data_IF_623049033129
#
_entry.id   IF_623049033129
#
_cell.length_a   1.000
_cell.length_b   1.000
_cell.length_c   1.000
_cell.angle_alpha   90.00
_cell.angle_beta   90.00
_cell.angle_gamma   90.00
#
_symmetry.space_group_name_H-M   'P 1'
#
loop_
_entity.id
_entity.type
_entity.pdbx_description
1 polymer ?
#
# COMPACT_ATOMS: atom_id res chain seq x y z
N UNK A 1 -19.56 2.79 -57.89
CA UNK A 1 -18.17 3.99 -56.73
C UNK A 1 -18.86 4.96 -56.34
N UNK A 2 -20.45 5.39 -56.01
CA UNK A 2 -20.83 6.24 -55.05
C UNK A 2 -20.98 5.55 -53.84
N UNK A 3 -21.72 4.07 -53.98
CA UNK A 3 -21.96 3.33 -52.86
C UNK A 3 -20.80 2.87 -52.19
N UNK A 4 -19.59 2.26 -52.04
CA UNK A 4 -18.66 1.99 -51.61
C UNK A 4 -17.89 2.98 -50.58
N UNK A 5 -18.39 4.34 -50.97
CA UNK A 5 -17.69 5.62 -50.24
C UNK A 5 -18.30 5.76 -48.82
N UNK A 6 -19.73 4.94 -48.58
CA UNK A 6 -21.08 5.19 -47.65
C UNK A 6 -20.65 4.04 -46.63
N UNK A 7 -20.73 3.07 -46.98
CA UNK A 7 -20.01 1.87 -46.29
C UNK A 7 -18.51 2.36 -45.24
N UNK A 8 -17.48 2.57 -45.87
CA UNK A 8 -16.44 2.78 -45.07
C UNK A 8 -16.69 3.93 -44.29
N UNK A 9 -17.45 4.95 -44.66
CA UNK A 9 -17.42 6.46 -43.33
C UNK A 9 -18.38 5.45 -42.61
N UNK A 10 -19.32 4.25 -42.51
CA UNK A 10 -20.10 4.03 -40.97
C UNK A 10 -19.06 3.24 -40.43
N UNK A 11 -17.94 2.25 -40.77
CA UNK A 11 -16.86 1.79 -39.73
C UNK A 11 -16.03 2.74 -38.94
N UNK A 12 -16.10 3.89 -39.23
CA UNK A 12 -15.12 4.86 -38.27
C UNK A 12 -15.86 5.83 -37.03
N UNK A 13 -16.99 5.51 -37.15
CA UNK A 13 -17.85 6.72 -35.74
C UNK A 13 -17.92 5.15 -34.79
N UNK A 14 -17.45 3.76 -34.85
CA UNK A 14 -17.80 3.29 -33.48
C UNK A 14 -16.86 2.80 -32.45
N UNK A 15 -15.78 3.40 -33.16
CA UNK A 15 -14.58 3.23 -31.95
C UNK A 15 -15.17 4.48 -30.92
N UNK A 16 -16.39 4.41 -30.49
CA UNK A 16 -15.85 4.63 -29.03
C UNK A 16 -15.19 3.87 -28.31
N UNK A 17 -13.95 4.15 -28.00
CA UNK A 17 -12.62 3.95 -26.95
C UNK A 17 -13.24 3.87 -25.88
N UNK A 18 -14.72 3.38 -25.35
CA UNK A 18 -14.36 3.15 -23.57
C UNK A 18 -12.93 3.22 -22.65
N UNK A 19 -12.94 4.54 -22.78
CA UNK A 19 -11.95 4.69 -21.97
C UNK A 19 -11.82 4.04 -21.00
N UNK A 20 -11.05 3.32 -20.70
CA UNK A 20 -10.96 1.62 -19.58
C UNK A 20 -10.73 2.12 -18.31
N UNK A 21 -11.40 2.21 -17.36
CA UNK A 21 -11.54 2.87 -16.15
C UNK A 21 -10.05 3.01 -15.67
N UNK A 22 -9.30 4.03 -15.51
CA UNK A 22 -8.01 4.02 -14.40
C UNK A 22 -8.04 4.64 -13.10
N UNK A 23 -7.30 4.49 -12.67
CA UNK A 23 -6.80 4.90 -11.27
C UNK A 23 -6.60 6.20 -10.60
N UNK A 24 -6.32 6.86 -12.15
CA UNK A 24 -6.59 8.24 -12.11
C UNK A 24 -7.64 8.84 -12.93
N UNK A 25 -8.81 8.29 -13.12
CA UNK A 25 -9.59 8.77 -13.29
C UNK A 25 -10.40 9.69 -12.23
N UNK A 26 -10.88 10.94 -12.72
CA UNK A 26 -11.90 11.83 -11.79
C UNK A 26 -12.76 11.50 -11.61
N UNK A 27 -13.40 10.99 -10.46
CA UNK A 27 -14.97 10.69 -9.81
C UNK A 27 -15.76 12.20 -9.91
N UNK A 28 -16.62 12.49 -10.43
CA UNK A 28 -17.96 13.33 -10.23
C UNK A 28 -18.26 13.32 -8.62
N UNK A 29 -17.69 14.32 -8.07
CA UNK A 29 -18.56 14.95 -6.99
C UNK A 29 -19.37 13.62 -5.99
N UNK A 30 -20.59 13.97 -6.56
CA UNK A 30 -21.80 13.29 -6.60
C UNK A 30 -21.95 11.70 -6.35
N UNK A 31 -21.11 11.55 -6.90
CA UNK A 31 -20.95 9.76 -7.00
C UNK A 31 -19.91 9.53 -5.97
N UNK A 32 -18.72 10.06 -5.75
CA UNK A 32 -18.01 9.67 -4.76
C UNK A 32 -18.78 9.97 -3.36
N UNK A 33 -19.48 11.33 -3.15
CA UNK A 33 -20.32 11.18 -2.08
C UNK A 33 -21.47 10.14 -1.75
N UNK A 34 -22.38 9.77 -3.23
CA UNK A 34 -22.68 8.57 -2.89
C UNK A 34 -22.06 7.24 -2.24
N UNK A 35 -21.18 7.28 -2.80
CA UNK A 35 -19.92 5.81 -2.58
C UNK A 35 -19.85 5.84 -0.94
N UNK A 36 -19.50 7.45 -0.49
CA UNK A 36 -19.21 7.51 0.80
C UNK A 36 -19.97 7.74 2.02
N UNK A 37 -21.56 7.99 1.53
CA UNK A 37 -22.36 8.29 2.13
C UNK A 37 -23.04 6.70 2.41
N UNK A 38 -22.91 5.32 1.35
CA UNK A 38 -23.12 3.91 1.68
C UNK A 38 -22.13 3.45 2.37
N UNK A 39 -20.45 3.76 2.18
CA UNK A 39 -19.80 3.31 3.13
C UNK A 39 -20.18 3.59 4.76
N UNK A 40 -20.25 5.31 4.65
CA UNK A 40 -20.58 5.46 6.36
C UNK A 40 -21.88 4.38 6.95
N UNK A 41 -22.89 4.51 5.99
CA UNK A 41 -24.45 4.05 6.49
C UNK A 41 -24.24 2.96 6.61
N UNK A 42 -23.42 1.82 5.91
CA UNK A 42 -23.58 0.33 6.09
C UNK A 42 -22.69 0.36 7.49
N UNK A 43 -21.37 0.68 7.34
CA UNK A 43 -20.82 0.50 9.05
C UNK A 43 -21.19 0.79 10.18
N UNK A 44 -22.01 1.95 10.39
CA UNK A 44 -23.23 2.22 11.63
C UNK A 44 -23.82 1.15 11.67
N UNK A 45 -24.64 0.63 10.70
CA UNK A 45 -25.77 -0.87 10.33
C UNK A 45 -25.11 -2.22 10.97
N UNK A 46 -23.84 -2.14 10.30
CA UNK A 46 -23.59 -3.36 10.20
C UNK A 46 -22.50 -3.71 10.99
N UNK A 47 -21.61 -2.73 11.11
CA UNK A 47 -19.81 -3.16 11.72
C UNK A 47 -19.87 -3.19 13.25
N UNK A 48 -20.01 -4.46 13.99
CA UNK A 48 -20.34 -4.36 15.52
C UNK A 48 -19.08 -3.67 16.18
N UNK A 49 -17.98 -3.61 15.60
CA UNK A 49 -16.62 -3.07 15.83
C UNK A 49 -16.28 -1.33 15.54
N UNK A 50 -17.26 -1.47 15.13
CA UNK A 50 -17.32 0.38 14.52
C UNK A 50 -16.75 1.15 16.00
N UNK A 51 -17.26 1.21 17.04
CA UNK A 51 -17.59 2.10 18.08
C UNK A 51 -16.64 1.49 19.14
N UNK A 52 -15.43 -0.01 19.19
CA UNK A 52 -14.97 -0.28 20.27
C UNK A 52 -13.67 0.50 20.54
N UNK A 53 -13.06 1.18 19.96
CA UNK A 53 -12.13 1.78 19.99
C UNK A 53 -12.01 3.57 19.71
N UNK A 54 -13.27 4.07 19.43
CA UNK A 54 -13.55 5.42 18.85
C UNK A 54 -14.89 5.54 19.29
N UNK A 55 -15.22 6.65 19.78
CA UNK A 55 -16.70 7.45 20.55
C UNK A 55 -17.32 7.96 19.11
N UNK A 56 -18.22 7.93 19.22
CA UNK A 56 -19.48 8.09 18.10
C UNK A 56 -19.10 9.41 17.53
N UNK A 57 -19.05 10.84 18.33
CA UNK A 57 -18.19 11.86 17.72
C UNK A 57 -16.97 11.64 17.23
N UNK A 58 -15.62 10.65 17.68
CA UNK A 58 -14.31 10.68 17.17
C UNK A 58 -15.06 10.27 15.23
N UNK A 59 -15.75 9.43 15.61
CA UNK A 59 -16.40 8.56 14.15
C UNK A 59 -17.17 9.80 13.14
N UNK A 60 -17.75 10.46 13.58
CA UNK A 60 -18.55 11.50 12.64
C UNK A 60 -17.60 12.96 12.72
N UNK A 61 -16.42 12.78 13.18
CA UNK A 61 -15.51 13.92 13.23
C UNK A 61 -14.40 13.66 11.58
N UNK A 62 -14.33 12.47 11.88
CA UNK A 62 -13.49 11.73 10.51
C UNK A 62 -14.30 12.04 9.36
N UNK A 63 -15.43 11.42 9.12
CA UNK A 63 -16.09 10.95 8.43
C UNK A 63 -16.73 12.76 7.93
N UNK A 64 -16.51 13.59 8.74
CA UNK A 64 -17.26 15.07 8.29
C UNK A 64 -15.29 15.89 7.78
N UNK A 65 -14.21 15.10 7.59
CA UNK A 65 -12.95 15.42 7.52
C UNK A 65 -13.10 14.62 5.85
N UNK A 66 -13.60 13.18 5.57
CA UNK A 66 -13.23 12.12 4.31
C UNK A 66 -14.35 13.65 3.69
N UNK A 67 -15.37 14.06 4.03
CA UNK A 67 -16.37 14.55 2.84
C UNK A 67 -16.00 16.04 2.79
N UNK A 68 -14.94 16.59 3.59
CA UNK A 68 -14.05 17.92 2.72
C UNK A 68 -13.38 17.77 1.69
N UNK A 69 -12.73 16.50 1.96
CA UNK A 69 -11.06 16.13 0.49
C UNK A 69 -12.06 15.74 -0.58
N UNK A 70 -13.57 15.40 -0.62
CA UNK A 70 -14.13 15.11 -1.88
C UNK A 70 -14.27 16.30 -2.56
N UNK A 71 -13.82 16.67 -4.39
CA UNK A 71 -14.29 17.38 -5.43
C UNK A 71 -14.08 16.71 -6.39
N UNK A 72 -14.98 17.73 -7.39
CA UNK A 72 -14.86 17.33 -8.97
C UNK A 72 -13.19 17.01 -9.39
N UNK A 73 -12.40 17.12 -9.14
CA UNK A 73 -11.11 16.30 -9.22
C UNK A 73 -10.40 15.51 -8.15
N UNK A 74 -11.20 14.96 -7.75
CA UNK A 74 -10.74 13.52 -6.87
C UNK A 74 -10.74 12.50 -7.66
N UNK A 75 -9.82 11.80 -7.89
CA UNK A 75 -9.17 10.67 -8.53
C UNK A 75 -9.74 9.47 -7.70
N UNK A 76 -9.77 8.17 -8.52
CA UNK A 76 -10.25 7.45 -7.82
C UNK A 76 -9.31 6.54 -6.97
N UNK A 77 -7.52 7.09 -7.17
CA UNK A 77 -6.75 6.66 -6.33
C UNK A 77 -7.01 7.56 -4.80
N UNK A 78 -7.01 8.69 -4.94
CA UNK A 78 -7.45 9.58 -4.11
C UNK A 78 -8.62 8.98 -3.09
N UNK A 79 -9.54 9.04 -3.87
CA UNK A 79 -11.14 8.07 -3.23
C UNK A 79 -10.61 7.00 -2.28
N UNK A 80 -9.63 6.35 -2.88
CA UNK A 80 -9.26 4.96 -1.92
C UNK A 80 -8.29 4.87 -0.97
N UNK A 81 -7.73 6.48 -0.89
CA UNK A 81 -6.90 6.93 0.55
C UNK A 81 -7.71 7.43 1.42
N UNK A 82 -8.96 7.87 1.01
CA UNK A 82 -9.71 8.41 1.74
C UNK A 82 -10.66 7.49 2.68
N UNK A 83 -11.10 6.29 1.80
CA UNK A 83 -11.64 4.98 2.26
C UNK A 83 -10.84 4.26 3.02
N UNK A 84 -9.37 4.52 2.91
CA UNK A 84 -8.19 3.48 3.68
C UNK A 84 -8.17 4.07 5.70
N UNK A 85 -8.09 5.62 5.31
CA UNK A 85 -8.16 6.42 6.47
C UNK A 85 -9.22 6.35 7.02
N UNK A 86 -10.14 6.01 6.89
CA UNK A 86 -11.70 6.01 7.66
C UNK A 86 -11.09 4.68 8.06
N UNK A 87 -11.06 3.33 7.14
CA UNK A 87 -10.72 2.53 7.89
C UNK A 87 -9.76 1.81 8.56
N UNK A 88 -8.58 2.52 8.58
CA UNK A 88 -7.50 2.66 9.44
C UNK A 88 -8.12 3.36 10.60
N UNK A 89 -8.70 4.40 10.58
CA UNK A 89 -9.27 5.06 11.78
C UNK A 89 -9.96 4.13 12.45
N UNK A 90 -11.07 3.47 12.71
CA UNK A 90 -11.77 2.92 13.41
C UNK A 90 -11.11 1.81 14.44
N UNK A 91 -9.76 1.03 13.79
CA UNK A 91 -8.81 0.85 14.79
C UNK A 91 -9.49 -0.87 14.94
N UNK A 92 -9.87 -1.58 13.35
CA UNK A 92 -10.22 -3.13 13.44
C UNK A 92 -9.02 -3.48 12.18
N UNK A 93 -8.55 -4.57 12.83
CA UNK A 93 -7.66 -5.24 11.97
C UNK A 93 -7.89 -6.34 10.66
N UNK A 94 -9.47 -6.57 10.57
CA UNK A 94 -10.30 -6.87 9.67
C UNK A 94 -10.89 -5.85 8.72
N UNK A 95 -10.87 -4.56 8.69
CA UNK A 95 -10.92 -3.23 7.85
C UNK A 95 -10.40 -3.32 6.39
N UNK A 96 -10.27 -4.20 5.53
CA UNK A 96 -9.50 -4.47 4.43
C UNK A 96 -10.21 -3.19 3.09
N UNK A 97 -9.34 -2.42 2.61
CA UNK A 97 -10.05 -2.03 1.25
C UNK A 97 -8.94 -2.08 0.42
N UNK A 98 -9.78 -2.46 -0.39
CA UNK A 98 -8.43 -2.80 -2.00
C UNK A 98 -9.10 -2.01 -3.12
N UNK A 99 -8.85 -2.23 -4.32
CA UNK A 99 -8.90 -1.17 -5.64
C UNK A 99 -9.63 -2.48 -6.39
N UNK A 100 -10.96 -2.76 -7.12
CA UNK A 100 -11.24 -3.35 -7.65
C UNK A 100 -10.07 -4.14 -9.09
N UNK A 101 -10.24 -5.92 -9.18
CA UNK A 101 -9.56 -6.42 -9.72
C UNK A 101 -8.79 -5.83 -11.01
N UNK A 102 -9.98 -5.18 -11.61
CA UNK A 102 -9.61 -4.54 -12.96
C UNK A 102 -8.80 -3.49 -12.66
N UNK A 103 -9.11 -2.78 -11.86
CA UNK A 103 -7.82 -1.84 -11.31
C UNK A 103 -6.58 -2.63 -10.77
N UNK A 104 -6.34 -3.30 -9.83
CA UNK A 104 -5.32 -3.79 -9.56
C UNK A 104 -4.96 -4.67 -10.75
N UNK A 105 -5.40 -4.94 -11.56
CA UNK A 105 -4.37 -5.82 -13.00
C UNK A 105 -4.19 -4.29 -13.92
N UNK A 106 -4.22 -3.42 -13.41
CA UNK A 106 -4.15 -2.11 -14.37
C UNK A 106 -2.98 -1.56 -13.45
N UNK A 107 -2.68 -1.55 -12.25
CA UNK A 107 -1.61 -0.98 -11.46
C UNK A 107 -0.67 -2.06 -11.76
N UNK A 108 -0.66 -3.17 -11.77
CA UNK A 108 0.27 -4.43 -11.95
C UNK A 108 1.25 -4.10 -12.76
N UNK A 109 0.23 -4.15 -14.19
CA UNK A 109 1.02 -3.48 -15.14
C UNK A 109 1.87 -2.22 -15.43
N UNK A 110 1.36 -1.34 -14.67
CA UNK A 110 1.84 0.05 -14.90
C UNK A 110 3.60 0.24 -14.30
N UNK A 111 4.62 1.13 -14.34
CA UNK A 111 5.45 1.50 -13.99
C UNK A 111 4.96 2.11 -12.55
N UNK A 112 4.38 1.52 -11.95
CA UNK A 112 4.28 2.33 -10.67
C UNK A 112 5.00 2.45 -9.35
N UNK A 113 5.87 1.25 -9.43
CA UNK A 113 6.12 0.64 -7.72
C UNK A 113 8.26 1.03 -8.11
N UNK A 114 8.17 1.76 -6.77
CA UNK A 114 9.63 1.94 -6.12
C UNK A 114 10.48 0.74 -6.25
N UNK A 115 11.26 0.28 -6.72
CA UNK A 115 12.32 -0.50 -7.33
C UNK A 115 13.22 -0.95 -6.22
N UNK A 116 13.53 -0.25 -5.20
CA UNK A 116 14.55 -0.71 -4.54
C UNK A 116 13.56 -1.43 -3.12
N UNK A 117 13.77 -2.42 -2.87
CA UNK A 117 13.47 -3.15 -1.13
C UNK A 117 13.99 -2.43 0.00
N UNK A 118 13.12 -2.25 0.94
CA UNK A 118 13.95 -1.41 2.16
C UNK A 118 12.95 -2.07 3.15
N UNK A 119 13.49 -2.05 4.43
CA UNK A 119 13.21 -2.52 5.67
C UNK A 119 13.05 -1.22 6.61
N UNK A 120 11.98 -1.42 7.35
CA UNK A 120 12.05 -0.13 8.29
C UNK A 120 12.43 -0.36 9.76
N UNK A 121 13.20 0.16 10.09
CA UNK A 121 14.22 -0.19 10.95
C UNK A 121 14.41 1.21 12.53
N UNK A 122 13.64 1.13 13.63
CA UNK A 122 13.30 2.32 14.94
C UNK A 122 12.97 3.27 13.52
N UNK A 123 11.71 3.30 12.86
CA UNK A 123 11.03 4.70 12.12
C UNK A 123 11.82 4.60 11.01
N UNK A 124 13.13 4.20 10.74
CA UNK A 124 14.07 4.65 9.48
C UNK A 124 13.50 3.81 8.14
N UNK A 125 13.85 4.49 7.40
CA UNK A 125 13.75 3.95 6.08
C UNK A 125 15.09 3.15 5.62
N UNK A 126 15.12 1.83 5.90
CA UNK A 126 16.54 1.71 5.47
C UNK A 126 16.87 0.25 4.46
N UNK A 127 17.55 0.72 3.29
CA UNK A 127 17.72 0.55 1.87
C UNK A 127 18.16 -1.34 1.88
N UNK A 128 17.49 -2.09 1.39
CA UNK A 128 17.77 -3.83 1.31
C UNK A 128 17.90 -4.01 0.33
N UNK A 129 18.92 -3.59 -0.48
CA UNK A 129 19.31 -4.13 -1.54
C UNK A 129 21.04 -4.00 -1.98
N UNK A 130 21.33 -5.32 -2.61
CA UNK A 130 22.42 -4.95 -3.20
C UNK A 130 22.99 -3.99 -4.23
N UNK A 131 21.76 -4.98 -4.92
CA UNK A 131 21.60 -4.72 -6.46
C UNK A 131 21.27 -2.86 -6.47
N UNK A 132 21.10 -2.04 -5.77
CA UNK A 132 20.06 -0.41 -6.16
C UNK A 132 21.90 0.23 -6.19
N UNK A 133 21.46 1.12 -6.87
CA UNK A 133 22.00 2.81 -6.96
C UNK A 133 22.66 3.19 -5.37
N UNK A 134 21.50 3.09 -4.56
CA UNK A 134 21.81 3.69 -3.41
C UNK A 134 22.25 2.42 -2.33
N UNK A 135 23.60 2.38 -1.95
CA UNK A 135 24.06 1.45 -1.12
C UNK A 135 23.55 0.27 0.24
N UNK A 136 23.52 -0.43 0.18
CA UNK A 136 22.32 -1.43 1.35
C UNK A 136 23.04 -0.87 2.54
N UNK A 137 21.61 -0.69 3.82
CA UNK A 137 22.11 -0.48 5.06
C UNK A 137 22.02 1.19 5.07
N UNK A 138 22.02 1.91 3.91
CA UNK A 138 21.74 3.27 4.01
C UNK A 138 19.98 3.23 4.31
N UNK A 139 20.13 4.86 4.89
CA UNK A 139 18.94 5.73 5.15
C UNK A 139 18.41 6.48 4.42
N UNK A 140 17.15 6.13 3.91
CA UNK A 140 16.39 7.18 3.40
C UNK A 140 16.32 8.35 4.13
N UNK A 141 16.53 9.44 3.81
CA UNK A 141 16.13 10.73 4.52
C UNK A 141 14.65 11.04 4.21
N UNK A 142 14.70 11.19 2.37
CA UNK A 142 13.43 12.08 1.95
C UNK A 142 13.16 10.89 0.74
N UNK A 143 11.81 11.22 0.29
CA UNK A 143 11.75 10.78 -1.17
C UNK A 143 10.78 11.55 -2.10
N UNK A 144 11.17 12.96 -3.27
CA UNK A 144 10.74 13.80 -3.54
C UNK A 144 10.48 14.94 -2.59
N UNK A 145 11.45 15.16 -1.79
CA UNK A 145 11.24 16.06 -0.73
C UNK A 145 10.42 16.01 0.51
N UNK A 146 9.71 14.53 1.14
CA UNK A 146 9.06 14.50 1.30
C UNK A 146 9.95 13.47 2.57
N UNK A 147 10.06 13.96 3.91
CA UNK A 147 10.80 13.07 4.56
C UNK A 147 10.20 11.69 5.14
N UNK A 148 11.21 10.56 5.07
CA UNK A 148 11.03 9.49 5.71
C UNK A 148 9.89 8.96 6.70
N UNK A 149 9.56 9.68 7.61
CA UNK A 149 9.10 9.53 9.01
C UNK A 149 7.59 10.07 8.32
N UNK A 150 7.50 10.85 7.53
CA UNK A 150 6.40 11.59 6.96
C UNK A 150 5.67 10.25 5.72
N UNK A 151 6.62 9.56 5.37
CA UNK A 151 6.10 9.23 4.06
C UNK A 151 5.54 7.44 5.10
N UNK A 152 6.26 7.33 6.36
CA UNK A 152 5.88 6.07 6.48
C UNK A 152 4.62 6.36 7.80
N UNK A 153 4.33 7.67 7.70
CA UNK A 153 2.77 7.89 8.43
C UNK A 153 1.57 8.20 7.68
N UNK A 154 1.81 8.45 6.14
CA UNK A 154 1.51 8.63 5.01
C UNK A 154 0.53 7.10 4.63
N UNK A 155 1.35 6.31 4.91
CA UNK A 155 1.75 5.13 4.30
C UNK A 155 0.82 4.24 5.00
N UNK A 156 0.99 4.33 6.71
CA UNK A 156 0.05 3.28 7.71
C UNK A 156 -1.08 3.28 7.28
N UNK A 157 -2.03 4.20 6.63
CA UNK A 157 -3.00 4.25 6.69
C UNK A 157 -3.75 2.71 5.70
N UNK A 158 -2.91 2.26 5.09
CA UNK A 158 -2.90 1.30 3.89
C UNK A 158 -2.52 -0.58 4.65
N UNK A 159 -2.72 -0.57 5.96
CA UNK A 159 -2.46 -1.76 6.92
C UNK A 159 -3.32 -1.28 8.32
N UNK A 160 -4.35 -1.99 7.83
CA UNK A 160 -5.24 -1.96 9.49
C UNK A 160 -4.56 -2.89 10.60
N UNK A 161 -4.93 -2.43 11.84
CA UNK A 161 -4.59 -3.01 12.82
C UNK A 161 -6.14 -2.74 14.01
N UNK A 162 -5.81 -3.42 15.21
CA UNK A 162 -6.55 -3.54 16.20
C UNK A 162 -6.19 -2.61 16.91
N UNK A 163 -7.32 -1.29 17.34
CA UNK A 163 -6.86 -0.01 18.86
C UNK A 163 -6.34 0.78 17.68
N UNK A 164 -4.90 0.99 18.59
CA UNK A 164 -3.80 1.82 18.54
C UNK A 164 -2.83 1.38 17.94
N UNK A 165 -2.53 0.15 17.92
CA UNK A 165 -1.21 -0.74 17.46
C UNK A 165 -0.44 0.13 16.15
N UNK A 166 0.72 0.54 16.36
CA UNK A 166 1.76 0.55 15.35
C UNK A 166 2.72 -0.33 14.88
N UNK A 167 2.91 -1.72 15.60
CA UNK A 167 3.38 -2.47 15.39
C UNK A 167 3.39 -3.15 14.22
N UNK A 168 2.26 -3.95 14.09
CA UNK A 168 2.47 -4.46 12.32
C UNK A 168 2.25 -3.75 11.37
N UNK A 169 1.75 -2.40 11.55
CA UNK A 169 2.14 -1.42 10.43
C UNK A 169 3.28 -1.03 10.11
N UNK A 170 4.25 -1.05 10.76
CA UNK A 170 5.61 -1.38 10.48
C UNK A 170 6.02 -2.22 9.56
N UNK A 171 5.75 -3.25 10.35
CA UNK A 171 5.98 -4.60 8.92
C UNK A 171 5.43 -4.34 7.59
N UNK A 172 3.90 -4.04 8.15
CA UNK A 172 3.85 -4.00 6.00
C UNK A 172 4.47 -3.63 5.55
N UNK A 173 4.88 -1.90 6.05
CA UNK A 173 5.59 -1.38 5.16
C UNK A 173 6.75 -1.79 4.86
N UNK A 174 7.70 -3.06 4.86
CA UNK A 174 8.77 -4.12 4.40
C UNK A 174 8.72 -4.81 3.26
N UNK A 175 7.32 -5.13 3.05
CA UNK A 175 7.04 -5.69 1.54
C UNK A 175 6.01 -4.64 1.21
N UNK A 176 5.14 -3.49 1.37
CA UNK A 176 4.17 -2.93 0.91
C UNK A 176 4.70 -1.62 0.66
N UNK A 177 5.90 -1.08 1.26
CA UNK A 177 5.80 0.09 1.21
C UNK A 177 6.33 0.74 -0.34
N UNK A 178 6.54 -0.03 -1.72
CA UNK A 178 6.45 0.25 -2.88
C UNK A 178 5.35 0.50 -3.15
N UNK A 179 4.14 -0.14 -3.03
CA UNK A 179 2.57 0.23 -3.17
C UNK A 179 2.37 1.25 -2.62
N UNK A 180 2.29 1.11 -1.41
CA UNK A 180 1.89 2.36 -0.70
C UNK A 180 2.76 3.93 -1.23
N UNK A 181 3.73 3.93 -1.49
CA UNK A 181 4.15 4.99 -1.99
C UNK A 181 3.43 5.25 -3.50
N UNK A 182 2.87 4.38 -4.26
CA UNK A 182 2.86 4.40 -5.07
C UNK A 182 0.61 5.25 -4.48
N UNK A 183 0.05 4.46 -3.82
CA UNK A 183 -0.99 5.02 -3.44
C UNK A 183 -0.99 6.73 -2.30
N UNK A 184 -0.01 6.65 -1.73
CA UNK A 184 0.14 8.01 -1.64
C UNK A 184 0.56 9.19 -2.26
N UNK A 185 1.42 8.78 -2.84
CA UNK A 185 1.87 10.17 -3.94
C UNK A 185 1.69 10.13 -5.26
N UNK A 186 0.87 8.79 -5.78
CA UNK A 186 0.46 9.03 -6.89
C UNK A 186 1.48 8.34 -8.00
N UNK A 187 1.15 8.47 -9.58
CA UNK A 187 2.20 7.91 -10.51
C UNK A 187 3.61 9.16 -10.06
N UNK A 188 4.70 8.49 -10.67
CA UNK A 188 5.60 9.23 -10.86
C UNK A 188 6.58 8.69 -11.62
N UNK A 189 7.33 9.70 -12.89
CA UNK A 189 8.38 9.86 -13.79
C UNK A 189 10.20 9.03 -13.07
N UNK A 190 10.13 9.63 -11.88
CA UNK A 190 11.22 9.05 -11.13
C UNK A 190 11.32 9.94 -9.76
N UNK A 191 11.83 9.31 -9.23
CA UNK A 191 12.07 9.61 -7.66
C UNK A 191 13.60 9.94 -7.39
N UNK A 192 13.55 11.06 -6.72
CA UNK A 192 14.44 11.89 -6.19
C UNK A 192 14.82 11.84 -4.85
N UNK A 193 15.98 10.82 -4.43
CA UNK A 193 15.84 10.23 -3.14
C UNK A 193 17.33 10.56 -2.56
N UNK A 194 16.89 11.47 -1.43
CA UNK A 194 18.02 11.80 -0.45
C UNK A 194 18.29 10.37 0.56
N UNK A 195 19.92 10.35 0.61
CA UNK A 195 20.09 9.14 1.72
C UNK A 195 21.09 9.30 2.21
N UNK A 196 21.40 8.22 3.06
CA UNK A 196 22.83 8.77 4.17
C UNK A 196 23.44 7.57 4.88
N UNK A 197 24.51 7.19 4.30
CA UNK A 197 25.00 5.44 5.36
C UNK A 197 25.59 5.52 7.06
N UNK A 198 25.63 7.23 7.01
CA UNK A 198 25.43 7.71 8.82
C UNK A 198 25.76 9.16 8.62
N UNK A 199 25.56 9.33 10.09
CA UNK A 199 25.53 11.02 9.89
C UNK A 199 26.89 11.66 9.57
N UNK A 200 27.87 10.98 9.57
CA UNK A 200 29.30 11.69 9.22
C UNK A 200 29.24 11.80 7.74
N UNK A 201 29.05 10.96 6.83
CA UNK A 201 29.22 10.62 5.63
C UNK A 201 28.40 11.45 5.00
N UNK A 202 27.59 12.29 5.26
CA UNK A 202 26.44 13.25 4.80
C UNK A 202 25.65 12.86 3.85
N UNK A 203 24.49 13.85 3.52
CA UNK A 203 23.54 13.44 2.62
C UNK A 203 23.55 13.12 1.66
N UNK A 204 23.23 12.11 0.71
CA UNK A 204 23.59 12.12 -0.95
C UNK A 204 22.39 12.40 -1.53
N UNK A 205 22.47 12.44 -2.99
CA UNK A 205 21.38 12.26 -3.65
C UNK A 205 21.35 10.99 -4.65
N UNK A 206 20.05 10.39 -5.19
CA UNK A 206 19.93 9.25 -6.33
C UNK A 206 18.61 9.84 -7.11
N UNK A 207 18.93 9.66 -8.20
CA UNK A 207 17.57 9.76 -9.08
C UNK A 207 17.09 8.11 -9.47
N UNK A 208 15.93 7.48 -8.94
CA UNK A 208 15.72 5.74 -9.26
C UNK A 208 14.18 6.11 -9.99
N UNK A 209 14.10 5.55 -11.34
CA UNK A 209 13.08 5.79 -12.10
C UNK A 209 11.69 4.29 -11.37
N UNK A 210 10.74 4.72 -11.49
CA UNK A 210 9.62 3.27 -11.30
C UNK A 210 9.76 2.24 -11.68
N UNK A 211 9.47 0.89 -11.42
CA UNK A 211 8.84 -0.12 -12.13
C UNK A 211 7.63 -1.01 -12.59
N UNK A 212 7.69 -1.80 -12.76
CA UNK A 212 6.39 -2.67 -12.75
C UNK A 212 6.56 -3.45 -12.17
N UNK A 213 5.42 -4.17 -11.55
CA UNK A 213 5.63 -5.30 -10.31
C UNK A 213 6.07 -6.31 -10.55
N UNK A 214 6.68 -6.84 -11.89
CA UNK A 214 7.28 -7.81 -11.95
C UNK A 214 8.20 -7.74 -11.53
N UNK A 215 9.49 -6.77 -11.96
CA UNK A 215 10.57 -5.73 -11.95
C UNK A 215 10.66 -5.81 -10.14
N UNK A 216 9.81 -5.22 -9.81
CA UNK A 216 9.61 -5.09 -8.58
C UNK A 216 10.06 -6.46 -7.51
N UNK A 217 9.15 -7.36 -7.55
CA UNK A 217 9.01 -8.49 -7.50
C UNK A 217 10.33 -9.41 -7.74
N UNK A 218 11.59 -9.28 -8.52
CA UNK A 218 12.59 -9.95 -8.72
C UNK A 218 13.41 -8.94 -8.15
N UNK A 219 13.53 -7.45 -7.60
CA UNK A 219 14.08 -7.16 -6.82
C UNK A 219 13.86 -7.75 -5.16
N UNK A 220 12.83 -7.66 -4.68
CA UNK A 220 12.22 -7.87 -3.25
C UNK A 220 12.37 -9.31 -3.39
N UNK A 221 12.60 -10.49 -4.03
CA UNK A 221 13.35 -11.83 -3.61
C UNK A 221 14.70 -12.27 -3.56
N UNK A 222 15.51 -10.97 -4.08
CA UNK A 222 16.56 -10.97 -4.15
C UNK A 222 17.27 -9.67 -2.71
N UNK A 223 16.41 -9.24 -2.05
CA UNK A 223 16.60 -8.39 -0.93
C UNK A 223 17.52 -8.94 -0.31
N UNK A 224 17.91 -8.14 0.49
CA UNK A 224 19.61 -8.79 1.12
C UNK A 224 18.99 -9.51 2.98
N UNK A 225 17.64 -8.98 3.19
CA UNK A 225 17.12 -9.87 4.54
C UNK A 225 16.54 -11.30 4.03
N UNK A 226 16.72 -11.65 3.09
CA UNK A 226 15.69 -12.64 2.02
C UNK A 226 15.85 -13.81 3.26
N UNK A 227 17.15 -14.32 3.44
CA UNK A 227 17.59 -15.81 4.48
C UNK A 227 17.03 -15.37 6.00
N UNK A 228 17.20 -14.67 6.18
CA UNK A 228 16.42 -13.86 7.77
C UNK A 228 15.13 -13.61 7.56
N UNK A 229 14.56 -13.12 7.35
CA UNK A 229 13.03 -13.19 6.91
C UNK A 229 12.31 -14.07 6.49
N UNK A 230 13.50 -14.78 6.07
CA UNK A 230 12.39 -16.61 5.29
C UNK A 230 12.36 -17.58 7.01
N UNK A 231 13.39 -17.35 7.62
CA UNK A 231 13.50 -18.57 8.70
C UNK A 231 12.22 -18.60 9.46
N UNK A 232 11.17 -18.03 9.91
CA UNK A 232 9.95 -17.51 10.23
C UNK A 232 8.63 -18.10 9.45
N UNK A 233 8.62 -18.60 8.14
CA UNK A 233 7.91 -18.78 7.30
C UNK A 233 6.89 -20.18 7.82
N UNK A 234 5.72 -19.91 6.85
CA UNK A 234 5.52 -21.54 7.14
C UNK A 234 6.07 -22.69 5.92
N UNK A 235 6.59 -21.95 5.22
CA UNK A 235 7.42 -22.97 4.07
C UNK A 235 8.85 -23.81 4.14
N UNK A 236 9.23 -22.82 6.09
CA UNK A 236 10.73 -23.67 6.40
C UNK A 236 10.33 -23.91 7.84
N UNK A 237 9.43 -23.75 8.83
CA UNK A 237 9.01 -24.50 10.06
C UNK A 237 7.58 -24.34 10.17
N UNK A 238 7.21 -25.85 10.28
CA UNK A 238 6.00 -26.50 11.09
C UNK A 238 5.20 -25.66 11.68
N UNK A 239 4.02 -25.62 11.77
CA UNK A 239 3.22 -24.70 12.12
C UNK A 239 3.26 -25.52 13.70
N UNK A 240 3.55 -26.17 14.19
CA UNK A 240 3.77 -26.57 15.66
C UNK A 240 4.84 -27.52 15.72
N UNK A 241 5.65 -27.27 16.88
CA UNK A 241 6.82 -27.75 17.02
C UNK A 241 6.83 -28.03 18.52
N UNK A 242 7.65 -29.41 19.15
CA UNK A 242 7.71 -29.51 20.56
C UNK A 242 9.25 -30.31 21.05
N UNK A 243 9.73 -29.42 21.73
CA UNK A 243 11.33 -29.52 22.08
C UNK A 243 11.30 -30.16 23.06
N UNK A 244 12.05 -30.73 23.79
CA UNK A 244 12.67 -30.92 25.36
C UNK A 244 14.00 -30.02 25.93
N UNK A 245 13.92 -29.17 26.09
CA UNK A 245 15.03 -28.55 26.60
C UNK A 245 16.25 -29.20 27.54
N UNK A 246 15.73 -29.53 28.69
CA UNK A 246 16.27 -30.50 29.63
C UNK A 246 14.96 -31.01 30.65
N UNK A 247 15.72 -31.41 31.96
CA UNK A 247 14.44 -32.17 32.52
C UNK A 247 13.46 -31.41 33.03
N UNK A 248 13.77 -30.27 33.38
CA UNK A 248 12.78 -29.43 33.28
C UNK A 248 12.01 -28.04 32.84
N UNK A 249 12.50 -28.12 31.45
CA UNK A 249 12.08 -27.19 30.65
C UNK A 249 11.74 -28.24 29.05
N UNK A 250 10.75 -27.51 28.17
CA UNK A 250 9.72 -27.65 27.66
C UNK A 250 9.42 -26.58 26.53
N UNK A 251 9.83 -26.54 25.25
CA UNK A 251 9.58 -25.79 24.29
C UNK A 251 8.29 -26.13 23.41
N UNK A 252 7.08 -25.63 23.72
CA UNK A 252 6.33 -25.58 22.63
C UNK A 252 6.30 -24.29 21.56
N UNK A 253 6.23 -24.46 20.26
CA UNK A 253 6.26 -23.19 19.60
C UNK A 253 4.80 -23.41 18.69
N UNK A 254 3.99 -22.55 18.68
CA UNK A 254 3.04 -22.41 17.81
C UNK A 254 2.86 -21.18 16.97
N UNK A 255 3.34 -21.29 15.75
CA UNK A 255 3.28 -20.68 14.64
C UNK A 255 1.93 -19.90 13.89
N UNK A 256 1.26 -20.99 13.58
CA UNK A 256 -0.26 -20.85 13.23
C UNK A 256 -1.62 -21.65 13.76
N UNK A 257 -2.67 -21.16 13.97
CA UNK A 257 -3.91 -21.43 13.78
C UNK A 257 -4.67 -21.44 12.70
N UNK A 258 -3.90 -21.51 11.63
CA UNK A 258 -5.15 -22.38 10.46
C UNK A 258 -4.67 -23.77 10.43
N UNK A 259 -5.82 -24.43 10.13
CA UNK A 259 -6.51 -25.92 10.55
C UNK A 259 -6.94 -26.06 8.64
N UNK A 260 -5.74 -27.08 8.13
CA UNK A 260 -6.27 -27.77 6.78
C UNK A 260 -5.28 -26.84 5.45
N UNK A 261 -4.64 -26.61 6.09
CA UNK A 261 -3.38 -26.49 4.69
C UNK A 261 -2.77 -27.72 3.88
#
# INVERSE_FOLDING_TARGET
MKYLLVIAAFFLINNSVFAQKSYEDKIGYSKLKSDLDFFCNIRKKANSGLYKYRTVNQIDSIEKKAYKKLSDQTTLREFFNIISELADYEGSVHNDVSFSEKIVKKIVADSVYFPVPIKVLDGKIIVNSIESSIPVGAEIVSINGIKALEILKLNSIYYTTDGYSNVAKTFAQDGGFSAYLFFSLGKKLEYKVLYQMNSIAGIKEAVIKPVNRKIFSQHYKKRHSIILDSIYTSKTQLPYSFEIINQNTVKLNIRSFAIGD
#
